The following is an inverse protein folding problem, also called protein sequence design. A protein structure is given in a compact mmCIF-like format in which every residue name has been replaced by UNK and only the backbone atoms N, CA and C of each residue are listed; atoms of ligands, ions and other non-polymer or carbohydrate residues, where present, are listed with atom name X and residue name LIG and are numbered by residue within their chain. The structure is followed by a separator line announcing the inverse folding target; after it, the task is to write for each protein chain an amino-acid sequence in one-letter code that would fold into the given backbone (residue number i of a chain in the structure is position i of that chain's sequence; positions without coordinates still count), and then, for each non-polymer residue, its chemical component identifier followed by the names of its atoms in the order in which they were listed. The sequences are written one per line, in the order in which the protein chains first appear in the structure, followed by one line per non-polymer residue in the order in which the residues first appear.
data_IF_920094780131
#
_entry.id   IF_920094780131
#
_cell.length_a   1.000
_cell.length_b   1.000
_cell.length_c   1.000
_cell.angle_alpha   90.00
_cell.angle_beta   90.00
_cell.angle_gamma   90.00
#
_symmetry.space_group_name_H-M   'P 1'
#
loop_
_entity.id
_entity.type
_entity.pdbx_description
1 polymer ?
#
# COMPACT_ATOMS: atom_id res chain seq x y z
N UNK A 1 -31.26 2.72 -81.09
CA UNK A 1 -31.43 3.51 -79.79
C UNK A 1 -31.04 2.73 -78.53
N UNK A 2 -29.81 2.76 -77.94
CA UNK A 2 -28.55 2.02 -77.45
C UNK A 2 -28.95 2.69 -75.95
N UNK A 3 -29.51 1.17 -74.54
CA UNK A 3 -29.48 2.71 -73.52
C UNK A 3 -28.70 1.13 -72.98
N UNK A 4 -27.50 2.20 -72.53
CA UNK A 4 -25.88 2.10 -71.75
C UNK A 4 -26.90 1.56 -70.01
N UNK A 5 -26.53 -0.06 -70.11
CA UNK A 5 -26.69 0.72 -67.95
C UNK A 5 -25.17 0.63 -67.55
N UNK A 6 -24.81 1.71 -66.63
CA UNK A 6 -24.15 1.82 -65.82
C UNK A 6 -23.69 0.50 -64.28
N UNK A 7 -23.07 0.29 -64.45
CA UNK A 7 -23.18 -1.07 -63.50
C UNK A 7 -21.83 -0.14 -62.42
N UNK A 8 -22.08 0.60 -61.24
CA UNK A 8 -21.63 1.05 -60.18
C UNK A 8 -21.13 -0.23 -59.05
N UNK A 9 -19.88 -0.61 -59.61
CA UNK A 9 -19.11 -1.56 -58.17
C UNK A 9 -18.86 -1.04 -56.91
N UNK A 10 -19.50 -0.77 -56.37
CA UNK A 10 -18.94 -0.39 -54.30
C UNK A 10 -18.01 -1.52 -53.86
N UNK A 11 -16.50 -0.78 -54.07
CA UNK A 11 -15.13 -1.70 -53.42
C UNK A 11 -16.07 -1.20 -52.11
N UNK A 12 -15.73 -1.96 -51.04
CA UNK A 12 -15.86 -2.02 -49.54
C UNK A 12 -14.90 -2.24 -49.09
N UNK A 13 -14.39 -1.45 -48.84
CA UNK A 13 -12.88 -1.50 -47.98
C UNK A 13 -13.19 -2.01 -46.38
N UNK A 14 -12.69 -3.43 -46.27
CA UNK A 14 -12.98 -3.69 -44.89
C UNK A 14 -11.55 -3.53 -43.74
N UNK A 15 -11.96 -2.70 -43.20
CA UNK A 15 -10.77 -2.42 -42.05
C UNK A 15 -10.46 -3.47 -41.34
N UNK A 16 -10.00 -4.46 -41.52
CA UNK A 16 -9.52 -5.41 -40.22
C UNK A 16 -8.99 -4.71 -39.12
N UNK A 17 -9.73 -3.85 -38.42
CA UNK A 17 -9.11 -4.07 -36.57
C UNK A 17 -8.59 -5.02 -36.22
N UNK A 18 -7.03 -5.41 -36.08
CA UNK A 18 -6.11 -6.14 -35.70
C UNK A 18 -6.57 -6.17 -33.90
N UNK A 19 -6.45 -6.89 -33.11
CA UNK A 19 -6.72 -6.28 -31.68
C UNK A 19 -4.87 -6.24 -31.51
N UNK A 20 -4.48 -5.17 -30.98
CA UNK A 20 -3.07 -5.20 -30.54
C UNK A 20 -3.28 -6.04 -28.95
N UNK A 21 -2.93 -6.75 -29.51
CA UNK A 21 -2.37 -8.36 -28.44
C UNK A 21 -0.92 -7.55 -28.26
N UNK A 22 -0.38 -6.93 -27.28
CA UNK A 22 0.68 -6.63 -26.43
C UNK A 22 1.50 -7.90 -26.69
N UNK A 23 2.41 -8.48 -27.60
CA UNK A 23 3.12 -9.52 -27.11
C UNK A 23 4.03 -9.40 -26.19
N UNK A 24 3.96 -10.46 -25.35
CA UNK A 24 4.62 -10.01 -23.92
C UNK A 24 5.65 -11.48 -24.61
N UNK A 25 6.82 -10.92 -24.86
CA UNK A 25 7.64 -11.54 -24.93
C UNK A 25 8.64 -11.92 -24.03
N UNK A 26 7.91 -12.52 -22.95
CA UNK A 26 8.30 -13.39 -21.69
C UNK A 26 9.65 -14.09 -22.42
N UNK A 27 10.87 -14.25 -22.37
CA UNK A 27 11.60 -15.27 -22.07
C UNK A 27 11.17 -16.23 -21.41
N UNK A 28 10.73 -17.34 -22.03
CA UNK A 28 10.43 -18.72 -21.29
C UNK A 28 11.34 -19.33 -20.50
N UNK A 29 12.63 -18.27 -20.33
CA UNK A 29 13.52 -19.46 -19.60
C UNK A 29 13.48 -18.84 -18.42
N UNK A 30 13.21 -20.28 -17.08
CA UNK A 30 13.49 -19.87 -15.96
C UNK A 30 14.86 -19.48 -15.43
N UNK A 31 15.98 -19.81 -16.21
CA UNK A 31 17.58 -20.31 -15.97
C UNK A 31 17.90 -18.94 -15.94
N UNK A 32 17.56 -18.00 -15.91
CA UNK A 32 18.31 -16.58 -15.97
C UNK A 32 17.68 -15.54 -15.10
N UNK A 33 16.41 -16.12 -13.87
CA UNK A 33 16.08 -14.96 -13.31
C UNK A 33 16.24 -14.71 -12.00
N UNK A 34 16.93 -13.98 -11.46
CA UNK A 34 17.58 -13.73 -10.63
C UNK A 34 16.84 -13.01 -9.14
N UNK A 35 16.97 -13.45 -8.02
CA UNK A 35 15.77 -12.95 -6.85
C UNK A 35 16.31 -11.50 -6.31
N UNK A 36 15.42 -11.34 -6.53
CA UNK A 36 15.66 -9.35 -5.59
C UNK A 36 14.94 -8.91 -4.46
N UNK A 37 15.08 -8.92 -3.49
CA UNK A 37 14.78 -8.15 -2.21
C UNK A 37 14.48 -6.83 -2.05
N UNK A 38 14.37 -6.39 -1.68
CA UNK A 38 12.86 -5.07 -1.13
C UNK A 38 12.23 -4.26 -0.74
N UNK A 39 11.36 -3.33 -0.44
CA UNK A 39 10.64 -2.65 -0.09
C UNK A 39 9.30 -2.20 -0.58
N UNK A 40 8.02 -2.67 -0.59
CA UNK A 40 7.08 -2.29 -0.99
C UNK A 40 6.29 -1.29 -0.47
N UNK A 41 6.52 -1.07 0.87
CA UNK A 41 5.55 -0.50 1.97
C UNK A 41 6.17 0.40 2.91
N UNK A 42 6.19 1.44 2.35
CA UNK A 42 6.89 2.56 3.53
C UNK A 42 6.46 3.75 3.17
N UNK A 43 6.51 4.71 4.58
CA UNK A 43 6.01 6.10 4.74
C UNK A 43 6.98 6.76 5.05
N UNK A 44 6.93 7.94 4.73
CA UNK A 44 7.74 9.03 5.09
C UNK A 44 7.49 10.05 5.96
N UNK A 45 8.07 11.35 6.24
CA UNK A 45 7.59 12.39 6.51
C UNK A 45 6.35 13.03 6.25
N UNK A 46 5.87 12.76 4.15
CA UNK A 46 4.98 12.93 3.60
C UNK A 46 4.26 12.44 4.06
N UNK A 47 3.91 11.47 4.70
CA UNK A 47 2.30 10.40 5.29
C UNK A 47 2.06 10.84 6.45
N UNK A 48 0.38 11.40 6.63
CA UNK A 48 -0.18 12.26 7.60
C UNK A 48 0.32 11.61 9.20
N UNK A 49 0.23 9.95 9.15
CA UNK A 49 0.32 9.58 10.44
C UNK A 49 2.05 9.57 10.47
N UNK A 50 2.35 9.49 9.70
CA UNK A 50 4.20 8.83 9.95
C UNK A 50 4.56 10.48 10.83
N UNK A 51 4.16 11.06 10.08
CA UNK A 51 4.52 12.98 10.62
C UNK A 51 3.79 12.96 12.09
N UNK A 52 2.84 13.06 12.57
CA UNK A 52 2.58 12.60 13.76
C UNK A 52 3.28 11.88 14.81
N UNK A 53 3.40 10.82 14.06
CA UNK A 53 4.31 9.60 15.49
C UNK A 53 5.73 10.02 15.40
N UNK A 54 6.09 10.73 14.91
CA UNK A 54 7.41 12.06 14.96
C UNK A 54 8.38 11.72 13.83
N UNK A 55 7.73 10.90 13.01
CA UNK A 55 9.01 10.77 11.66
C UNK A 55 8.85 11.90 10.58
N UNK A 56 10.14 12.40 10.62
CA UNK A 56 11.00 13.20 9.88
C UNK A 56 12.02 13.18 8.64
N UNK A 57 12.37 11.72 8.69
CA UNK A 57 12.86 11.39 7.29
C UNK A 57 12.00 11.33 6.05
N UNK A 58 13.02 11.89 5.17
CA UNK A 58 12.35 12.25 3.46
C UNK A 58 12.33 11.15 3.15
N UNK A 59 11.88 11.05 1.58
CA UNK A 59 12.23 10.04 0.57
C UNK A 59 13.57 9.62 0.45
N UNK A 60 14.32 10.79 0.16
CA UNK A 60 15.32 10.88 0.13
C UNK A 60 16.25 9.96 1.60
N UNK A 61 15.85 9.97 2.26
CA UNK A 61 16.69 9.15 3.65
C UNK A 61 16.22 7.72 3.55
N UNK A 62 14.95 7.27 2.89
CA UNK A 62 14.31 6.36 2.88
C UNK A 62 15.21 5.67 1.73
N UNK A 63 15.83 6.20 0.48
CA UNK A 63 15.99 5.38 -0.46
C UNK A 63 17.46 5.86 -0.04
N UNK A 64 18.35 6.29 0.32
CA UNK A 64 19.80 6.32 0.89
C UNK A 64 19.89 5.62 2.29
N UNK A 65 19.04 5.07 2.81
CA UNK A 65 19.00 3.10 3.77
C UNK A 65 18.32 2.51 3.43
N UNK A 66 18.47 2.17 2.22
CA UNK A 66 17.44 1.19 1.54
C UNK A 66 19.62 0.44 0.90
N UNK A 67 19.65 1.73 0.37
CA UNK A 67 21.30 1.29 0.14
C UNK A 67 21.95 0.83 1.09
N UNK A 68 21.71 1.26 2.18
CA UNK A 68 22.66 0.51 3.00
C UNK A 68 23.57 1.74 4.02
N UNK A 69 22.78 3.16 4.07
CA UNK A 69 23.24 4.21 4.43
C UNK A 69 22.57 4.03 6.09
N UNK A 70 23.13 4.88 7.11
CA UNK A 70 22.70 5.28 8.33
C UNK A 70 21.99 5.92 8.18
N UNK A 71 20.34 6.18 8.97
CA UNK A 71 19.55 7.16 8.95
C UNK A 71 19.25 7.15 10.47
N UNK A 72 18.29 8.27 11.11
CA UNK A 72 18.15 8.23 12.48
C UNK A 72 16.50 8.16 12.74
N UNK A 73 16.43 7.18 13.53
CA UNK A 73 15.16 6.85 14.03
C UNK A 73 14.56 8.12 14.66
N UNK A 74 13.15 8.01 14.70
CA UNK A 74 12.70 9.41 14.93
C UNK A 74 12.81 9.40 16.84
N UNK A 75 12.98 8.62 17.23
CA UNK A 75 13.73 8.76 18.96
C UNK A 75 15.19 9.24 19.17
N UNK A 76 15.44 9.18 17.74
CA UNK A 76 16.84 9.47 17.79
C UNK A 76 18.44 8.82 17.75
N UNK A 77 18.28 7.49 17.83
CA UNK A 77 19.05 6.33 17.59
C UNK A 77 19.85 6.28 16.27
N UNK A 78 20.45 5.34 16.00
CA UNK A 78 20.96 5.34 14.30
C UNK A 78 20.00 3.78 13.81
N UNK A 79 19.73 3.85 12.40
CA UNK A 79 19.13 2.71 11.70
C UNK A 79 19.81 2.09 10.56
N UNK A 80 20.45 0.80 10.72
CA UNK A 80 21.17 0.92 9.39
C UNK A 80 20.81 -0.40 9.15
N UNK A 81 21.07 -0.96 7.62
CA UNK A 81 20.44 -2.03 7.44
C UNK A 81 22.00 -2.96 7.28
N UNK A 82 21.78 -4.44 7.79
CA UNK A 82 22.66 -5.42 7.89
C UNK A 82 23.52 -5.72 6.11
N UNK A 83 22.50 -5.82 4.74
CA UNK A 83 22.44 -5.99 3.86
C UNK A 83 21.33 -4.74 3.29
N UNK A 84 21.91 -4.56 2.15
CA UNK A 84 21.34 -3.68 1.12
C UNK A 84 20.11 -3.90 0.52
N UNK A 85 19.37 -3.20 -0.20
CA UNK A 85 18.45 -3.71 -0.39
C UNK A 85 18.37 -3.34 -2.31
N UNK A 86 18.29 -4.33 -3.17
CA UNK A 86 17.56 -4.43 -4.47
C UNK A 86 16.52 -3.39 -5.27
N UNK A 87 15.66 -3.11 -4.36
CA UNK A 87 14.25 -2.31 -5.19
C UNK A 87 13.98 -1.55 -3.55
N UNK A 88 13.67 -0.55 -4.25
CA UNK A 88 12.54 0.24 -2.72
C UNK A 88 11.11 1.03 -3.33
N UNK A 89 10.24 1.15 -3.24
CA UNK A 89 9.00 2.32 -3.36
C UNK A 89 9.15 3.05 -1.92
N UNK A 90 8.30 3.98 -2.10
CA UNK A 90 8.15 5.08 -1.48
C UNK A 90 7.02 4.99 -1.28
N UNK A 91 5.72 4.76 -0.53
CA UNK A 91 4.59 4.45 -0.72
C UNK A 91 3.35 5.41 0.27
N UNK A 92 3.66 6.44 0.25
CA UNK A 92 3.25 7.55 1.22
C UNK A 92 1.80 7.65 1.33
N UNK A 93 1.09 7.81 1.73
CA UNK A 93 -0.35 7.89 1.60
C UNK A 93 -1.34 8.82 1.14
N UNK A 94 -1.85 8.55 -0.22
CA UNK A 94 -2.38 9.63 -1.19
C UNK A 94 -2.74 10.57 -0.63
N UNK A 95 -3.98 10.39 0.56
CA UNK A 95 -5.02 11.22 1.41
C UNK A 95 -3.99 12.36 1.74
N UNK A 96 -4.12 13.65 1.87
CA UNK A 96 -3.32 14.44 3.16
C UNK A 96 -1.40 14.50 2.66
N UNK A 97 -1.35 13.93 1.62
CA UNK A 97 -0.09 14.19 1.21
C UNK A 97 0.64 14.80 1.41
N UNK A 98 1.77 15.32 2.13
CA UNK A 98 2.63 16.14 2.72
C UNK A 98 1.91 17.50 3.34
N UNK A 99 0.86 17.27 3.21
CA UNK A 99 -0.08 18.21 4.64
C UNK A 99 0.17 18.71 5.70
N UNK A 100 0.44 17.70 6.38
CA UNK A 100 0.75 17.95 7.71
C UNK A 100 2.11 18.71 8.18
N UNK A 101 3.00 18.30 7.35
CA UNK A 101 4.37 19.15 7.42
C UNK A 101 3.98 20.49 6.73
N UNK A 102 2.78 21.00 5.84
CA UNK A 102 2.71 22.16 5.83
C UNK A 102 1.79 22.46 6.73
N UNK A 103 0.81 22.12 7.85
CA UNK A 103 0.29 22.71 8.92
C UNK A 103 1.28 22.94 9.83
N UNK A 104 2.37 22.46 9.90
CA UNK A 104 3.72 22.64 10.55
C UNK A 104 4.48 23.98 10.48
N UNK A 105 4.14 24.27 9.12
CA UNK A 105 4.88 25.35 8.39
C UNK A 105 4.25 26.84 8.97
N UNK A 106 4.71 28.04 9.93
CA UNK A 106 3.81 28.78 9.64
C UNK A 106 3.46 30.29 8.52
N UNK A 107 4.12 29.99 7.26
CA UNK A 107 4.32 30.46 5.88
C UNK A 107 3.07 29.66 5.40
N UNK A 108 2.54 28.56 5.62
CA UNK A 108 1.24 27.90 4.68
C UNK A 108 0.14 28.63 5.45
N UNK A 109 -1.25 28.58 4.94
CA UNK A 109 -2.24 29.32 5.25
C UNK A 109 -2.84 27.79 5.91
N UNK A 110 -2.74 26.47 5.90
CA UNK A 110 -3.10 25.37 6.38
C UNK A 110 -2.74 25.31 7.83
N UNK A 111 -1.34 26.23 8.40
CA UNK A 111 -0.89 25.74 9.44
C UNK A 111 -2.00 26.97 10.59
N UNK A 112 -2.34 27.74 9.95
CA UNK A 112 -3.65 28.41 11.07
C UNK A 112 -4.88 27.72 11.15
N UNK A 113 -5.44 26.73 10.36
CA UNK A 113 -6.39 26.02 10.64
C UNK A 113 -6.65 25.59 12.20
N UNK A 114 -7.32 25.43 12.89
CA UNK A 114 -7.66 25.33 14.74
C UNK A 114 -6.92 23.52 15.06
N UNK A 115 -7.42 22.83 14.12
CA UNK A 115 -6.41 21.41 14.36
C UNK A 115 -4.94 21.37 13.95
N UNK A 116 -4.35 22.00 13.43
CA UNK A 116 -2.58 22.29 12.64
C UNK A 116 -2.61 22.82 14.17
N UNK A 117 -3.41 23.47 14.67
CA UNK A 117 -2.55 24.40 16.34
C UNK A 117 -2.70 23.16 17.54
N UNK A 118 -3.64 22.26 17.30
CA UNK A 118 -3.40 21.09 18.28
C UNK A 118 -2.37 20.14 18.16
N UNK A 119 -2.29 19.87 16.73
CA UNK A 119 -1.56 18.98 16.27
C UNK A 119 0.05 19.57 16.93
N UNK A 120 0.66 20.67 16.33
CA UNK A 120 1.69 21.28 16.68
C UNK A 120 2.14 21.23 18.57
N UNK A 121 1.03 20.71 19.03
CA UNK A 121 1.66 20.81 20.67
C UNK A 121 1.35 19.23 21.33
N UNK A 122 1.28 18.31 20.48
CA UNK A 122 1.51 16.99 20.77
C UNK A 122 2.89 16.20 20.51
N UNK A 123 3.37 15.94 21.67
CA UNK A 123 5.17 16.14 22.38
C UNK A 123 4.72 14.01 22.93
N UNK A 124 3.99 13.78 23.85
CA UNK A 124 3.63 12.73 24.41
C UNK A 124 3.13 11.41 23.36
N UNK A 125 3.16 9.92 23.72
CA UNK A 125 2.89 8.75 23.47
C UNK A 125 1.41 9.70 23.20
N UNK A 126 0.71 9.78 24.42
CA UNK A 126 -0.98 9.91 24.16
C UNK A 126 -1.43 11.24 23.31
N UNK A 127 -0.78 12.12 23.25
CA UNK A 127 -0.67 13.31 22.72
C UNK A 127 -0.87 13.09 21.24
N UNK A 128 0.04 12.27 20.67
CA UNK A 128 0.20 12.44 19.37
C UNK A 128 -0.81 10.75 18.62
N UNK A 129 -1.35 9.87 19.33
CA UNK A 129 -2.30 9.18 19.58
C UNK A 129 -3.50 9.46 19.55
N UNK A 130 -3.98 11.01 20.33
CA UNK A 130 -5.12 11.76 20.37
C UNK A 130 -5.33 12.72 19.31
N UNK A 131 -4.02 12.97 18.67
CA UNK A 131 -4.05 13.88 17.36
C UNK A 131 -4.31 13.18 16.34
N UNK A 132 -3.64 11.55 15.85
CA UNK A 132 -4.20 11.19 15.05
C UNK A 132 -5.51 10.82 15.35
N UNK A 133 -6.18 10.50 16.41
CA UNK A 133 -7.64 10.50 16.43
C UNK A 133 -8.66 11.42 15.50
N UNK A 134 -8.11 12.68 16.21
CA UNK A 134 -8.57 13.89 15.63
C UNK A 134 -8.89 14.00 13.94
N UNK A 135 -8.29 13.49 13.57
CA UNK A 135 -8.07 13.18 12.11
C UNK A 135 -8.91 12.24 11.28
N UNK A 136 -9.40 11.35 12.31
CA UNK A 136 -10.37 10.21 11.81
C UNK A 136 -11.82 10.86 11.33
N UNK A 137 -12.39 11.72 11.80
CA UNK A 137 -13.72 12.14 11.13
C UNK A 137 -13.42 12.92 10.14
N UNK A 138 -12.22 13.17 9.71
CA UNK A 138 -11.86 13.87 8.40
C UNK A 138 -11.28 12.99 7.45
N UNK A 139 -10.36 12.00 8.00
CA UNK A 139 -10.36 10.74 6.72
C UNK A 139 -11.72 9.88 6.71
N UNK A 140 -12.36 9.69 7.53
CA UNK A 140 -13.35 8.98 7.36
C UNK A 140 -15.00 9.76 6.62
N UNK A 141 -15.19 10.88 6.70
CA UNK A 141 -15.75 11.72 5.48
C UNK A 141 -15.65 11.45 4.04
N UNK A 142 -17.02 11.28 3.89
CA UNK A 142 -17.40 10.97 2.11
C UNK A 142 -17.92 12.08 1.52
N UNK A 143 -17.79 13.47 2.45
CA UNK A 143 -17.90 14.72 1.68
C UNK A 143 -16.14 15.32 1.22
N UNK A 144 -17.07 16.34 0.50
CA UNK A 144 -15.78 16.98 -0.19
C UNK A 144 -14.51 17.74 0.39
N UNK A 145 -13.73 17.64 0.00
CA UNK A 145 -11.95 18.25 0.63
C UNK A 145 -12.58 19.28 1.34
N UNK A 146 -12.48 19.31 2.64
CA UNK A 146 -12.56 19.90 3.79
C UNK A 146 -11.28 21.24 3.53
N UNK A 147 -11.02 22.19 4.28
CA UNK A 147 -10.40 23.30 4.45
C UNK A 147 -9.32 22.81 5.01
N UNK A 148 -8.70 21.47 4.92
CA UNK A 148 -7.34 20.72 5.79
C UNK A 148 -6.75 20.54 3.92
N UNK A 149 -7.18 20.27 2.92
CA UNK A 149 -7.05 19.95 1.66
C UNK A 149 -6.42 21.12 0.90
N UNK A 150 -5.01 21.06 0.85
CA UNK A 150 -5.10 21.96 -0.65
C UNK A 150 -3.75 21.21 -1.61
N UNK A 151 -4.53 21.38 -3.02
CA UNK A 151 -4.39 20.27 -3.68
C UNK A 151 -2.75 20.77 -4.11
N UNK A 152 -2.34 21.54 -4.51
CA UNK A 152 -1.22 22.48 -4.67
C UNK A 152 0.32 21.50 -3.74
N UNK A 153 0.08 21.82 -2.36
CA UNK A 153 0.85 20.92 -1.65
C UNK A 153 1.04 19.50 -2.04
N UNK A 154 -0.66 18.75 -2.44
CA UNK A 154 -0.18 17.45 -2.65
C UNK A 154 0.18 17.42 -3.69
N UNK A 155 0.56 18.07 -4.70
CA UNK A 155 0.91 17.62 -5.81
C UNK A 155 2.58 17.89 -5.69
N UNK A 156 2.80 18.95 -5.20
CA UNK A 156 4.33 19.55 -4.75
C UNK A 156 4.78 18.03 -4.30
N UNK A 157 4.17 17.62 -3.40
CA UNK A 157 4.91 16.42 -2.18
C UNK A 157 4.69 15.32 -3.29
N UNK A 158 3.44 14.61 -4.50
CA UNK A 158 3.70 13.76 -4.87
C UNK A 158 5.10 13.55 -6.21
N UNK A 159 5.40 15.18 -6.75
CA UNK A 159 6.82 15.47 -7.46
C UNK A 159 7.37 15.56 -6.99
N UNK A 160 8.13 15.18 -5.66
CA UNK A 160 8.92 15.03 -4.62
C UNK A 160 9.27 13.44 -4.99
N UNK A 161 8.31 12.66 -4.34
CA UNK A 161 8.30 11.61 -4.67
C UNK A 161 8.54 11.22 -5.81
N UNK A 162 8.11 10.82 -7.08
CA UNK A 162 8.62 11.05 -8.46
C UNK A 162 9.46 11.14 -8.11
N UNK A 163 10.42 12.72 -7.95
CA UNK A 163 11.75 12.98 -8.36
C UNK A 163 12.82 12.21 -8.18
N UNK A 164 12.41 11.83 -6.64
CA UNK A 164 13.47 11.11 -5.23
C UNK A 164 13.65 9.75 -6.02
N UNK A 165 12.07 9.16 -6.29
CA UNK A 165 12.87 7.74 -7.30
C UNK A 165 13.34 8.02 -8.37
N UNK A 166 13.06 8.77 -9.24
CA UNK A 166 13.98 8.76 -10.25
C UNK A 166 15.50 8.49 -10.12
N UNK A 167 15.93 9.56 -9.31
CA UNK A 167 16.89 9.71 -9.12
C UNK A 167 17.71 8.98 -8.49
N UNK A 168 17.10 8.20 -7.68
CA UNK A 168 17.73 6.84 -6.75
C UNK A 168 17.56 5.78 -7.37
N UNK A 169 16.97 5.82 -9.17
CA UNK A 169 17.06 4.23 -9.96
C UNK A 169 18.23 4.36 -10.52
N UNK A 170 18.83 3.20 -10.28
CA UNK A 170 20.26 2.54 -10.58
C UNK A 170 20.12 1.35 -11.18
N UNK A 171 19.85 1.07 -12.58
CA UNK A 171 18.95 0.13 -13.47
C UNK A 171 20.62 -1.01 -13.22
N UNK A 172 20.36 -2.04 -12.76
CA UNK A 172 21.15 -3.05 -12.51
C UNK A 172 22.00 -3.21 -11.36
N UNK A 173 21.92 -2.09 -10.53
CA UNK A 173 22.04 -2.25 -9.10
C UNK A 173 20.95 -1.81 -7.40
N UNK A 174 20.39 -0.92 -8.18
CA UNK A 174 19.36 -0.62 -6.96
C UNK A 174 18.07 -0.01 -8.30
N UNK A 175 16.74 -0.40 -8.23
CA UNK A 175 15.61 0.01 -8.59
C UNK A 175 14.80 0.32 -7.86
N UNK A 176 13.94 1.46 -8.22
CA UNK A 176 12.43 2.13 -7.68
C UNK A 176 11.72 2.04 -8.51
N UNK A 177 10.63 1.73 -7.79
CA UNK A 177 9.24 2.20 -8.43
C UNK A 177 8.61 3.50 -7.98
N UNK A 178 8.01 3.84 -8.80
CA UNK A 178 7.09 4.77 -8.14
C UNK A 178 6.00 4.54 -7.70
N UNK A 179 5.38 5.06 -6.64
CA UNK A 179 4.25 4.28 -5.90
C UNK A 179 3.71 5.13 -4.29
N UNK A 180 2.23 4.78 -4.38
CA UNK A 180 1.43 5.93 -3.28
C UNK A 180 0.44 4.98 -2.61
N UNK A 181 0.50 5.33 -1.73
CA UNK A 181 -0.53 4.22 -0.59
C UNK A 181 -2.09 5.14 -1.37
N UNK A 182 -3.18 4.17 -1.62
CA UNK A 182 -4.71 4.69 -1.95
C UNK A 182 -5.43 4.19 -0.08
N UNK A 183 -5.63 4.87 0.04
CA UNK A 183 -5.76 4.66 1.56
C UNK A 183 -7.52 4.90 1.51
N UNK A 184 -8.88 3.42 1.77
CA UNK A 184 -9.60 4.00 1.77
C UNK A 184 -9.89 2.93 3.18
N UNK A 185 -10.69 3.51 4.04
CA UNK A 185 -11.20 2.86 5.26
C UNK A 185 -12.25 3.14 5.87
N UNK A 186 -13.61 2.56 5.66
CA UNK A 186 -14.91 2.93 5.89
C UNK A 186 -14.88 2.15 7.51
N UNK A 187 -15.31 3.43 8.49
CA UNK A 187 -15.22 2.64 9.84
C UNK A 187 -13.79 2.15 10.32
N UNK A 188 -12.98 2.18 10.01
CA UNK A 188 -11.78 1.61 10.29
C UNK A 188 -11.67 0.39 9.54
N UNK A 189 -12.26 -0.20 8.58
CA UNK A 189 -12.09 -1.24 7.81
C UNK A 189 -11.04 -1.01 6.82
N UNK A 190 -9.90 -1.78 6.77
CA UNK A 190 -8.93 -1.45 5.64
C UNK A 190 -9.44 -2.05 4.16
N UNK A 191 -9.32 -0.81 3.35
CA UNK A 191 -9.65 -1.61 1.89
C UNK A 191 -8.35 -0.45 1.47
N UNK A 192 -6.97 -0.31 2.04
CA UNK A 192 -5.44 0.31 1.32
C UNK A 192 -5.13 -0.31 0.46
N UNK A 193 -4.84 0.15 -0.46
CA UNK A 193 -3.93 -0.53 -1.24
C UNK A 193 -2.75 0.10 -2.19
N UNK A 194 -1.34 -0.29 -1.98
CA UNK A 194 -0.07 0.23 -2.42
C UNK A 194 -0.26 0.40 -4.26
N UNK A 195 -0.22 1.39 -5.00
CA UNK A 195 -0.18 1.38 -6.02
C UNK A 195 1.29 1.80 -6.76
N UNK A 196 1.17 0.62 -7.72
CA UNK A 196 2.88 1.63 -8.74
C UNK A 196 2.65 1.61 -10.12
N UNK A 197 3.65 2.23 -10.63
CA UNK A 197 3.93 2.73 -11.70
C UNK A 197 4.86 1.97 -12.58
N UNK A 198 4.75 1.32 -13.44
CA UNK A 198 5.62 0.70 -14.51
C UNK A 198 6.68 1.41 -14.57
N UNK A 199 6.87 2.64 -15.46
CA UNK A 199 7.59 4.05 -15.87
C UNK A 199 7.87 4.78 -14.48
N UNK A 200 9.10 5.68 -15.27
CA UNK A 200 9.86 6.83 -15.04
C UNK A 200 8.78 8.32 -14.37
N UNK A 201 7.09 7.92 -15.14
CA UNK A 201 6.04 9.35 -15.20
C UNK A 201 5.05 8.25 -14.45
N UNK A 202 4.30 9.25 -13.62
CA UNK A 202 2.57 8.88 -12.90
C UNK A 202 1.82 10.68 -13.17
N UNK A 203 1.21 10.08 -12.97
CA UNK A 203 -0.34 11.18 -13.18
C UNK A 203 0.30 12.55 -11.90
N UNK A 204 0.11 13.52 -12.46
CA UNK A 204 -0.28 14.62 -11.72
C UNK A 204 -0.77 14.73 -10.13
N UNK A 205 -1.47 13.60 -9.70
CA UNK A 205 -2.12 13.66 -8.58
C UNK A 205 -2.29 12.24 -8.49
N UNK A 206 -1.93 11.48 -7.68
CA UNK A 206 -2.56 10.42 -7.18
C UNK A 206 -4.00 9.92 -6.97
N UNK A 207 -4.17 9.06 -7.54
CA UNK A 207 -5.51 8.54 -7.19
C UNK A 207 -5.95 8.22 -5.61
N UNK A 208 -6.77 9.12 -4.94
CA UNK A 208 -7.09 8.99 -3.33
C UNK A 208 -8.51 9.03 -2.94
N UNK A 209 -8.73 8.24 -1.77
CA UNK A 209 -10.27 8.20 -1.38
C UNK A 209 -10.58 9.59 -1.31
N UNK A 210 -10.17 11.37 -1.87
CA UNK A 210 -11.12 11.88 -1.81
C UNK A 210 -12.05 12.39 -3.15
N UNK A 211 -10.96 11.45 -4.27
CA UNK A 211 -11.82 11.18 -5.08
C UNK A 211 -12.74 10.25 -5.16
N UNK A 212 -12.61 8.57 -4.69
CA UNK A 212 -13.24 8.20 -3.98
C UNK A 212 -13.36 7.18 -3.42
N UNK A 213 -13.93 6.73 -2.00
CA UNK A 213 -13.71 5.87 -0.87
C UNK A 213 -13.43 4.21 -1.62
N UNK A 214 -14.21 4.26 -3.05
CA UNK A 214 -14.40 2.69 -3.37
C UNK A 214 -13.40 2.13 -4.68
N UNK A 215 -12.67 1.05 -3.91
CA UNK A 215 -11.56 0.48 -4.97
C UNK A 215 -12.10 0.04 -6.15
N UNK A 216 -12.91 -0.18 -6.59
CA UNK A 216 -13.75 -0.29 -7.60
C UNK A 216 -13.42 0.78 -8.65
N UNK A 217 -13.33 1.98 -8.27
CA UNK A 217 -13.56 2.89 -8.89
C UNK A 217 -12.01 3.66 -9.04
N UNK A 218 -11.09 3.32 -8.76
CA UNK A 218 -9.17 2.97 -8.10
C UNK A 218 -8.87 2.46 -9.52
N UNK A 219 -9.64 0.93 -9.57
CA UNK A 219 -9.62 0.33 -10.81
C UNK A 219 -10.00 0.81 -12.49
N UNK A 220 -11.09 1.19 -12.29
CA UNK A 220 -11.55 2.10 -13.48
C UNK A 220 -10.63 3.18 -13.91
N UNK A 221 -9.95 4.06 -12.72
CA UNK A 221 -9.05 4.99 -13.20
C UNK A 221 -7.46 4.51 -13.58
N UNK A 222 -7.54 3.01 -13.17
CA UNK A 222 -5.63 2.44 -14.00
C UNK A 222 -5.99 2.01 -15.08
N UNK A 223 -7.19 1.81 -15.26
CA UNK A 223 -7.66 1.05 -16.69
C UNK A 223 -7.76 2.54 -17.69
N UNK A 224 -7.84 3.27 -17.62
CA UNK A 224 -8.04 4.40 -18.38
C UNK A 224 -6.65 5.15 -18.23
N UNK A 225 -5.77 4.95 -17.11
CA UNK A 225 -4.21 5.18 -17.51
C UNK A 225 -3.50 4.39 -18.72
N UNK A 226 -3.88 3.05 -18.51
CA UNK A 226 -3.35 2.21 -19.12
C UNK A 226 -3.78 2.19 -21.15
N UNK A 227 -5.07 2.62 -20.74
CA UNK A 227 -5.15 2.90 -22.52
C UNK A 227 -4.24 4.30 -22.55
N UNK A 228 -3.92 5.23 -21.85
CA UNK A 228 -2.77 5.80 -22.14
C UNK A 228 -1.78 5.77 -22.47
N UNK A 229 -1.24 4.65 -22.22
CA UNK A 229 0.41 3.66 -22.03
C UNK A 229 1.02 4.19 -20.83
N UNK A 230 0.24 4.53 -19.64
CA UNK A 230 0.61 4.21 -18.44
C UNK A 230 0.37 2.86 -17.75
N UNK A 231 1.11 2.11 -17.47
CA UNK A 231 1.02 0.75 -16.44
C UNK A 231 1.28 0.90 -15.04
N UNK A 232 -0.26 0.45 -14.26
CA UNK A 232 -0.25 0.83 -12.63
C UNK A 232 -0.13 -0.99 -12.55
N UNK A 233 -0.23 -1.19 -11.14
CA UNK A 233 -0.89 -2.55 -10.20
C UNK A 233 -0.84 -1.64 -9.04
N UNK A 234 -2.08 -2.27 -8.66
CA UNK A 234 -2.45 -2.20 -7.18
C UNK A 234 -1.86 -3.14 -5.97
N UNK A 235 -1.76 -3.45 -4.76
CA UNK A 235 -1.31 -4.09 -4.00
C UNK A 235 -2.04 -4.02 -2.93
N UNK A 236 -3.42 -4.50 -2.52
CA UNK A 236 -3.92 -4.81 -1.20
C UNK A 236 -3.23 -5.22 0.00
N UNK A 237 -3.40 -4.46 1.05
CA UNK A 237 -3.04 -4.97 2.19
C UNK A 237 -3.82 -4.65 3.14
N UNK A 238 -3.22 -5.43 4.43
CA UNK A 238 -3.79 -5.89 6.23
C UNK A 238 -5.22 -5.76 5.95
N UNK A 239 -5.69 -7.09 4.93
CA UNK A 239 -6.86 -7.80 4.96
C UNK A 239 -7.46 -7.94 5.82
N UNK A 240 -6.37 -8.29 7.36
CA UNK A 240 -7.08 -8.71 8.24
C UNK A 240 -7.72 -8.11 9.05
N UNK A 241 -7.58 -6.68 9.00
CA UNK A 241 -8.15 -5.40 9.61
C UNK A 241 -8.91 -4.84 8.66
N UNK A 242 -9.56 -5.60 7.39
CA UNK A 242 -10.34 -5.25 6.35
C UNK A 242 -12.55 -5.55 6.86
N UNK A 243 -12.37 -6.19 7.83
CA UNK A 243 -13.53 -6.63 8.66
C UNK A 243 -14.25 -7.67 7.79
N UNK A 244 -13.73 -8.36 6.76
CA UNK A 244 -14.50 -9.07 5.86
C UNK A 244 -14.22 -8.12 4.32
N UNK A 245 -13.90 -6.79 3.90
CA UNK A 245 -14.46 -6.45 3.32
C UNK A 245 -13.17 -6.61 2.06
N UNK A 246 -12.28 -6.89 2.61
CA UNK A 246 -11.24 -7.11 1.25
C UNK A 246 -11.71 -8.29 0.60
N UNK A 247 -11.75 -9.59 1.06
CA UNK A 247 -12.25 -10.55 -0.42
C UNK A 247 -13.85 -11.07 0.08
N UNK A 248 -14.84 -10.33 -0.27
CA UNK A 248 -16.60 -10.31 -0.18
C UNK A 248 -16.53 -11.35 -1.47
N UNK A 249 -17.82 -11.94 -1.78
CA UNK A 249 -18.52 -12.63 -2.35
C UNK A 249 -19.11 -11.50 -3.57
N UNK A 250 -19.67 -10.50 -2.86
CA UNK A 250 -20.31 -9.36 -4.13
C UNK A 250 -19.27 -8.05 -4.11
N UNK A 251 -19.98 -7.16 -5.04
CA UNK A 251 -19.26 -6.02 -5.71
C UNK A 251 -19.67 -5.04 -4.33
N UNK A 252 -18.81 -4.15 -4.59
CA UNK A 252 -19.37 -3.35 -3.38
C UNK A 252 -20.89 -2.22 -3.32
N UNK A 253 -21.76 -2.44 -4.40
CA UNK A 253 -23.02 -2.08 -4.44
C UNK A 253 -23.58 -3.11 -4.04
N UNK A 254 -22.87 -4.25 -3.63
CA UNK A 254 -23.95 -5.66 -3.16
C UNK A 254 -24.44 -6.50 -4.68
N UNK A 255 -24.06 -6.36 -6.03
CA UNK A 255 -24.75 -6.59 -6.63
C UNK A 255 -23.38 -7.93 -6.97
N UNK A 256 -23.84 -9.64 -7.98
CA UNK A 256 -22.76 -10.36 -7.60
C UNK A 256 -21.66 -10.04 -8.71
N UNK A 257 -20.71 -10.48 -8.64
CA UNK A 257 -19.63 -10.77 -8.97
C UNK A 257 -19.79 -11.84 -9.91
N UNK A 258 -19.16 -11.40 -11.46
CA UNK A 258 -18.85 -11.81 -12.87
C UNK A 258 -17.56 -12.30 -13.27
N UNK A 259 -17.49 -12.60 -14.80
CA UNK A 259 -15.92 -12.90 -15.16
C UNK A 259 -15.71 -11.96 -15.12
N UNK A 260 -15.79 -11.16 -15.99
CA UNK A 260 -15.32 -9.55 -15.81
C UNK A 260 -14.65 -8.56 -15.34
N UNK A 261 -15.09 -8.75 -13.70
CA UNK A 261 -14.86 -8.23 -12.47
C UNK A 261 -14.00 -8.81 -12.08
N UNK A 262 -13.84 -10.12 -12.26
CA UNK A 262 -12.95 -10.92 -11.80
C UNK A 262 -11.53 -10.39 -12.64
N UNK A 263 -11.77 -10.31 -14.28
CA UNK A 263 -10.98 -10.73 -14.68
C UNK A 263 -10.37 -8.99 -14.51
N UNK A 264 -10.56 -7.57 -14.45
CA UNK A 264 -10.88 -6.27 -13.94
C UNK A 264 -9.64 -6.50 -12.55
N UNK A 265 -10.27 -7.23 -11.30
CA UNK A 265 -9.17 -7.23 -10.39
C UNK A 265 -8.15 -7.72 -10.64
N UNK A 266 -8.40 -9.03 -11.43
CA UNK A 266 -6.77 -9.45 -11.54
C UNK A 266 -5.82 -8.78 -12.29
N UNK A 267 -6.43 -8.17 -13.59
CA UNK A 267 -5.69 -7.52 -13.95
C UNK A 267 -5.15 -6.05 -13.14
N UNK A 268 -5.54 -5.24 -12.36
CA UNK A 268 -5.77 -4.33 -11.38
C UNK A 268 -4.68 -4.58 -10.32
N UNK A 269 -5.10 -5.61 -9.37
CA UNK A 269 -4.54 -6.64 -8.23
C UNK A 269 -4.13 -8.29 -8.36
N UNK A 270 -2.98 -8.16 -9.33
CA UNK A 270 -2.20 -9.30 -9.42
C UNK A 270 -1.56 -9.90 -8.20
N UNK A 271 -0.93 -9.16 -6.88
CA UNK A 271 -0.78 -10.03 -5.88
C UNK A 271 -1.09 -9.02 -4.91
N UNK A 272 -0.94 -9.73 -3.43
CA UNK A 272 -1.54 -8.98 -2.13
C UNK A 272 -0.50 -9.31 -1.21
N UNK A 273 -0.50 -7.82 -0.44
CA UNK A 273 0.60 -8.36 0.36
C UNK A 273 0.04 -8.79 1.94
N UNK A 274 0.48 -10.11 2.36
CA UNK A 274 0.76 -11.40 2.93
C UNK A 274 0.87 -10.93 4.51
N UNK A 275 1.85 -9.94 4.94
CA UNK A 275 2.26 -9.82 5.97
C UNK A 275 2.52 -8.48 6.16
N UNK A 276 2.60 -8.21 7.38
CA UNK A 276 3.72 -6.50 7.52
C UNK A 276 3.93 -6.33 9.19
N UNK A 277 4.13 -5.34 9.54
CA UNK A 277 4.12 -5.15 11.41
C UNK A 277 2.61 -5.40 11.55
N UNK A 278 1.60 -4.75 10.93
CA UNK A 278 0.51 -4.58 11.47
C UNK A 278 -0.03 -5.94 11.46
N UNK A 279 0.16 -7.31 11.18
CA UNK A 279 0.16 -8.89 11.41
C UNK A 279 0.05 -9.32 9.99
N UNK A 280 -0.03 -10.54 10.23
CA UNK A 280 -0.09 -11.51 8.46
C UNK A 280 -1.66 -11.38 8.56
N UNK A 281 -1.97 -11.93 7.43
CA UNK A 281 -3.20 -12.09 6.58
C UNK A 281 -3.42 -12.57 6.04
N UNK A 282 -2.55 -14.33 6.36
CA UNK A 282 -2.85 -15.20 5.01
C UNK A 282 -4.06 -16.08 5.81
N UNK A 283 -3.83 -16.37 6.94
CA UNK A 283 -5.10 -16.95 7.53
C UNK A 283 -5.47 -16.71 9.01
N UNK A 284 -6.38 -17.65 9.55
CA UNK A 284 -6.70 -17.49 11.12
C UNK A 284 -7.51 -18.66 11.61
N UNK A 285 -7.36 -18.85 13.16
CA UNK A 285 -7.45 -20.24 14.08
C UNK A 285 -9.28 -20.07 13.70
N UNK A 286 -10.08 -19.38 13.56
CA UNK A 286 -11.32 -19.70 13.51
C UNK A 286 -11.60 -20.09 11.68
N UNK A 287 -10.47 -19.91 10.86
CA UNK A 287 -10.39 -19.82 9.13
C UNK A 287 -9.71 -21.72 9.22
N UNK A 288 -9.00 -21.70 9.77
CA UNK A 288 -7.78 -22.64 10.01
C UNK A 288 -7.08 -23.63 10.62
N UNK A 289 -8.67 -24.01 11.65
CA UNK A 289 -8.35 -24.69 13.06
C UNK A 289 -7.66 -25.91 13.17
N UNK A 290 -7.28 -26.47 12.07
CA UNK A 290 -6.35 -27.63 12.48
C UNK A 290 -4.93 -27.05 12.09
N UNK A 291 -4.91 -26.10 12.10
CA UNK A 291 -3.34 -25.66 11.39
C UNK A 291 -2.61 -24.77 12.65
N UNK A 292 -1.78 -25.40 13.34
CA UNK A 292 -0.79 -25.36 14.65
C UNK A 292 -0.31 -23.47 14.34
N UNK A 293 0.33 -23.40 13.13
CA UNK A 293 0.25 -21.98 13.14
C UNK A 293 -0.75 -20.77 12.65
N UNK A 294 -1.74 -21.28 12.64
CA UNK A 294 -2.73 -20.04 12.28
C UNK A 294 -2.60 -19.10 13.23
N UNK A 295 -2.29 -18.95 14.18
CA UNK A 295 -2.08 -18.05 15.24
C UNK A 295 -0.77 -17.13 15.33
N UNK A 296 -0.11 -17.33 14.01
CA UNK A 296 1.18 -16.47 13.91
C UNK A 296 1.12 -15.55 13.83
N UNK A 297 1.50 -14.25 14.74
CA UNK A 297 1.34 -12.89 14.15
C UNK A 297 0.15 -12.23 13.84
N UNK A 298 -1.09 -13.06 14.77
CA UNK A 298 -2.27 -12.08 14.42
C UNK A 298 -2.81 -11.00 14.69
N UNK A 299 -2.84 -9.70 14.21
CA UNK A 299 -3.86 -8.55 14.37
C UNK A 299 -4.99 -8.63 14.64
N UNK A 300 -5.78 -8.61 15.54
CA UNK A 300 -7.52 -9.04 15.86
C UNK A 300 -8.08 -7.57 15.42
N UNK A 301 -7.38 -6.79 14.89
CA UNK A 301 -8.53 -5.58 15.54
C UNK A 301 -8.55 -4.66 14.02
N UNK A 302 -9.32 -3.55 13.86
CA UNK A 302 -9.63 -2.94 12.47
C UNK A 302 -8.23 -1.71 13.08
N UNK A 303 -7.38 -1.33 11.59
CA UNK A 303 -6.73 -0.38 11.88
C UNK A 303 -6.66 1.04 12.56
N UNK A 304 -5.90 1.52 13.60
CA UNK A 304 -6.31 2.52 13.79
C UNK A 304 -7.09 2.43 15.40
N UNK A 305 -7.37 1.62 15.62
CA UNK A 305 -8.16 0.95 16.99
C UNK A 305 -8.05 -0.23 17.56
N UNK A 306 -8.90 -0.35 18.74
CA UNK A 306 -9.27 -1.62 19.49
C UNK A 306 -10.81 -2.45 19.15
N UNK A 307 -11.52 -1.97 17.91
CA UNK A 307 -12.41 -2.43 17.21
C UNK A 307 -11.80 -3.62 16.49
N UNK A 308 -12.57 -4.79 16.97
CA UNK A 308 -12.43 -6.25 16.41
C UNK A 308 -12.77 -5.98 14.98
N UNK A 309 -11.76 -7.04 14.09
CA UNK A 309 -11.83 -7.02 12.88
C UNK A 309 -12.61 -8.70 12.78
N UNK A 310 -13.72 -8.73 11.54
CA UNK A 310 -14.39 -10.08 11.68
C UNK A 310 -12.89 -11.06 10.50
N UNK A 311 -12.98 -12.33 10.90
CA UNK A 311 -12.14 -13.12 9.99
C UNK A 311 -12.90 -13.48 8.74
N UNK A 312 -14.20 -13.89 8.58
CA UNK A 312 -14.54 -14.27 7.36
C UNK A 312 -13.93 -12.44 6.40
N UNK A 313 -13.52 -13.48 5.33
CA UNK A 313 -13.76 -12.43 4.33
C UNK A 313 -12.08 -11.61 4.45
N UNK A 314 -11.65 -12.19 5.36
CA UNK A 314 -10.44 -11.06 5.47
C UNK A 314 -9.09 -11.51 5.35
N UNK A 315 -9.00 -12.88 5.27
CA UNK A 315 -7.44 -13.60 4.83
C UNK A 315 -7.00 -14.47 3.37
N UNK A 316 -6.31 -14.67 2.98
CA UNK A 316 -5.81 -14.80 1.30
C UNK A 316 -6.44 -16.54 1.28
N UNK A 317 -5.85 -17.40 2.99
CA UNK A 317 -6.70 -18.68 2.13
C UNK A 317 -7.83 -18.64 2.09
N UNK A 318 -8.57 -18.30 2.80
CA UNK A 318 -10.06 -18.38 2.81
C UNK A 318 -10.49 -17.62 0.97
N UNK A 319 -9.28 -16.45 0.32
CA UNK A 319 -9.82 -16.06 -0.49
C UNK A 319 -9.84 -16.75 -1.36
N UNK A 320 -8.53 -17.47 -1.60
CA UNK A 320 -8.16 -18.43 -2.80
C UNK A 320 -9.37 -19.93 -2.46
N UNK A 321 -10.27 -19.90 -1.76
CA UNK A 321 -11.26 -21.10 -1.76
C UNK A 321 -12.53 -20.57 -2.36
N UNK A 322 -12.55 -18.92 -2.50
CA UNK A 322 -13.78 -18.56 -2.55
C UNK A 322 -13.77 -18.22 -4.07
N UNK A 323 -12.12 -18.03 -4.44
CA UNK A 323 -12.01 -17.57 -5.83
C UNK A 323 -12.25 -19.01 -6.57
N UNK A 324 -11.79 -19.76 -6.31
CA UNK A 324 -11.90 -21.29 -6.71
C UNK A 324 -13.48 -21.76 -6.89
N UNK A 325 -13.98 -21.42 -5.70
CA UNK A 325 -15.96 -21.81 -5.58
C UNK A 325 -16.24 -20.60 -6.60
N UNK A 326 -16.25 -19.68 -6.68
CA UNK A 326 -16.38 -18.99 -7.75
C UNK A 326 -16.51 -19.09 -9.67
N UNK A 327 -15.10 -19.89 -9.46
CA UNK A 327 -14.31 -19.94 -10.79
C UNK A 327 -15.08 -21.29 -11.14
N UNK A 328 -15.51 -22.17 -10.49
CA UNK A 328 -16.18 -23.23 -10.66
C UNK A 328 -17.93 -23.30 -11.21
N UNK A 329 -18.04 -22.12 -10.70
CA UNK A 329 -19.73 -21.46 -10.39
C UNK A 329 -19.82 -20.68 -12.02
N UNK A 330 -18.86 -20.45 -12.93
CA UNK A 330 -18.39 -20.06 -14.19
C UNK A 330 -18.45 -18.41 -13.49
N UNK A 331 -18.30 -17.49 -12.24
CA UNK A 331 -17.95 -16.48 -12.36
C UNK A 331 -16.78 -15.88 -12.71
N UNK A 332 -15.82 -16.65 -12.93
CA UNK A 332 -14.51 -15.94 -13.06
C UNK A 332 -13.42 -16.58 -11.30
N UNK A 333 -12.52 -16.15 -11.24
CA UNK A 333 -11.64 -15.74 -9.75
C UNK A 333 -11.26 -14.80 -9.86
N UNK A 334 -11.78 -13.49 -9.12
CA UNK A 334 -11.26 -12.29 -8.60
C UNK A 334 -10.22 -12.50 -7.31
N UNK A 335 -9.51 -13.63 -7.14
CA UNK A 335 -8.70 -13.97 -6.30
C UNK A 335 -7.50 -14.82 -6.40
N UNK A 336 -7.21 -14.84 -7.62
CA UNK A 336 -6.35 -15.73 -8.31
C UNK A 336 -5.06 -14.59 -8.35
N UNK A 337 -4.82 -14.26 -7.18
CA UNK A 337 -3.30 -13.32 -6.89
C UNK A 337 -2.22 -14.17 -6.90
N UNK A 338 -0.91 -13.56 -6.46
CA UNK A 338 0.38 -13.89 -6.24
C UNK A 338 0.71 -13.27 -4.88
N UNK A 339 1.53 -13.88 -3.79
CA UNK A 339 1.49 -12.86 -2.49
C UNK A 339 2.83 -12.18 -2.49
N UNK A 340 3.65 -10.82 -1.76
CA UNK A 340 4.29 -10.30 -0.78
C UNK A 340 4.18 -10.20 0.54
N UNK A 341 5.53 -10.11 1.31
CA UNK A 341 5.70 -9.18 2.10
C UNK A 341 5.98 -7.67 1.81
N UNK A 342 6.08 -7.07 2.72
CA UNK A 342 6.19 -5.59 3.08
C UNK A 342 6.69 -5.23 4.65
N UNK A 343 6.81 -3.66 4.75
CA UNK A 343 7.33 -3.96 6.39
C UNK A 343 6.03 -3.37 6.79
N UNK A 344 5.30 -2.18 5.80
CA UNK A 344 4.76 -0.62 6.80
C UNK A 344 5.08 0.03 7.31
N UNK A 345 6.65 -0.17 7.31
CA UNK A 345 7.13 1.35 8.16
C UNK A 345 6.40 2.81 8.19
N UNK A 346 6.65 3.30 9.14
CA UNK A 346 6.45 4.57 9.57
C UNK A 346 7.71 5.71 9.73
N UNK A 347 9.03 5.04 9.90
CA UNK A 347 9.72 5.91 9.86
C UNK A 347 11.21 6.35 8.87
N UNK A 348 10.71 5.54 7.83
CA UNK A 348 11.29 5.99 6.56
C UNK A 348 12.25 4.94 6.40
N UNK A 349 11.98 3.91 7.28
CA UNK A 349 13.50 2.10 7.71
C UNK A 349 12.71 0.90 7.96
N UNK A 350 12.53 -0.17 7.16
CA UNK A 350 12.35 -1.42 7.90
C UNK A 350 13.16 -1.74 8.61
N UNK A 351 12.57 -2.26 9.61
CA UNK A 351 13.68 -3.51 9.98
C UNK A 351 13.37 -4.86 9.72
N UNK A 352 13.90 -5.89 8.83
CA UNK A 352 13.94 -7.65 8.45
C UNK A 352 14.68 -8.28 9.22
N UNK A 353 15.45 -7.76 9.80
CA UNK A 353 16.15 -8.92 10.77
C UNK A 353 15.81 -8.84 12.01
N UNK A 354 15.48 -10.09 12.75
CA UNK A 354 15.26 -10.34 13.87
C UNK A 354 15.89 -9.90 15.34
N UNK A 355 16.95 -10.21 14.97
CA UNK A 355 17.97 -9.97 15.75
C UNK A 355 18.47 -8.45 16.29
N UNK A 356 18.19 -7.36 15.19
CA UNK A 356 18.00 -6.07 15.23
C UNK A 356 16.44 -5.13 14.88
N UNK A 357 15.57 -6.01 15.94
CA UNK A 357 14.72 -4.99 15.72
C UNK A 357 14.43 -3.69 16.22
N UNK A 358 13.56 -2.80 15.60
CA UNK A 358 13.52 -1.38 16.19
C UNK A 358 11.80 -1.27 16.08
N UNK A 359 11.26 -0.33 16.42
CA UNK A 359 10.17 0.45 16.28
C UNK A 359 9.79 1.13 14.76
N UNK A 360 8.64 0.62 14.36
CA UNK A 360 8.33 0.94 12.96
C UNK A 360 7.35 1.86 13.10
N UNK A 361 6.60 2.68 13.69
CA UNK A 361 5.81 3.83 14.30
C UNK A 361 6.06 5.03 14.69
N UNK A 362 7.20 4.94 15.40
CA UNK A 362 7.85 6.27 15.19
C UNK A 362 8.05 6.28 16.85
N UNK A 363 7.74 7.20 17.53
CA UNK A 363 7.72 7.96 19.00
C UNK A 363 6.56 7.21 19.87
N UNK A 364 5.56 6.82 19.35
CA UNK A 364 4.68 6.02 19.81
C UNK A 364 4.92 4.70 20.12
N UNK A 365 6.20 3.79 19.43
CA UNK A 365 6.67 2.31 19.96
C UNK A 365 8.04 2.51 19.63
N UNK A 366 8.26 3.61 20.34
CA UNK A 366 9.80 3.75 20.05
C UNK A 366 11.03 2.67 21.48
N UNK A 367 10.10 2.87 22.15
CA UNK A 367 10.71 1.09 23.34
C UNK A 367 9.69 0.65 23.75
N UNK A 368 10.84 -0.51 24.28
CA UNK A 368 9.91 -2.00 25.16
C UNK A 368 8.56 -1.50 25.97
N UNK A 369 8.57 -0.46 26.63
CA UNK A 369 7.22 0.07 27.95
C UNK A 369 6.64 1.00 26.73
N UNK A 370 7.00 1.81 26.28
CA UNK A 370 5.96 2.29 25.06
C UNK A 370 5.32 1.44 24.27
N UNK A 371 6.18 0.72 23.95
CA UNK A 371 5.12 -0.49 22.92
C UNK A 371 4.46 -1.38 23.62
N UNK A 372 4.49 -1.60 24.74
CA UNK A 372 3.58 -2.47 26.00
C UNK A 372 3.93 -3.63 25.99
N UNK A 373 5.71 -4.04 25.78
CA UNK A 373 6.20 -5.67 25.60
C UNK A 373 7.14 -5.51 27.12
N UNK A 374 7.49 -4.73 27.31
CA UNK A 374 8.43 -4.73 28.71
C UNK A 374 7.46 -3.89 29.83
N UNK A 375 7.35 -4.37 31.21
CA UNK A 375 6.74 -3.72 32.61
C UNK A 375 7.34 -1.86 32.51
N UNK A 376 6.61 -1.21 32.90
CA UNK A 376 6.88 0.29 33.13
C UNK A 376 7.35 -0.05 34.43
N UNK A 377 8.58 0.93 34.73
CA UNK A 377 9.18 1.15 36.00
C UNK A 377 7.95 1.72 37.17
N UNK A 378 7.38 2.26 37.27
CA UNK A 378 6.19 2.07 37.88
C UNK A 378 4.85 1.69 37.17
N UNK A 379 4.13 1.23 38.16
CA UNK A 379 2.78 0.99 37.82
C UNK A 379 2.03 2.06 37.23
N UNK A 380 0.96 2.08 36.45
CA UNK A 380 -0.42 3.12 36.12
C UNK A 380 -1.14 3.51 37.17
N UNK A 381 -2.25 4.28 37.08
CA UNK A 381 -2.70 4.57 38.51
C UNK A 381 -4.06 3.48 38.73
N UNK A 382 -4.19 2.77 37.74
CA UNK A 382 -5.41 1.60 37.74
C UNK A 382 -4.55 -0.02 38.03
N UNK A 383 -3.52 0.14 38.42
CA UNK A 383 -2.55 -1.12 39.17
C UNK A 383 -1.88 -1.57 37.94
N UNK A 384 -1.96 -1.43 36.40
CA UNK A 384 -1.47 -2.16 35.34
C UNK A 384 -0.32 -1.79 35.36
N UNK A 385 0.75 -3.36 34.57
CA UNK A 385 2.01 -2.60 35.31
C UNK A 385 2.84 -2.73 33.21
N UNK A 386 1.97 -3.11 32.47
CA UNK A 386 2.55 -2.60 30.97
C UNK A 386 1.22 -1.61 30.50
N UNK A 387 1.84 -0.88 29.73
CA UNK A 387 1.14 0.28 28.50
C UNK A 387 -0.15 -0.40 27.92
N UNK A 388 -1.03 -0.15 27.77
CA UNK A 388 -2.11 -0.12 27.37
C UNK A 388 -2.67 -0.16 26.15
N UNK A 389 -1.95 -0.84 24.70
CA UNK A 389 -2.28 -0.49 23.50
C UNK A 389 -2.01 -2.24 22.91
N UNK A 390 -2.39 -1.73 21.57
CA UNK A 390 -1.99 -2.94 20.36
C UNK A 390 -1.01 -2.95 19.97
N UNK A 391 -0.13 -2.13 20.08
CA UNK A 391 1.75 -2.40 19.40
C UNK A 391 2.30 -3.69 20.07
N UNK A 392 2.19 -4.32 21.01
CA UNK A 392 3.10 -5.63 21.79
C UNK A 392 2.54 -7.02 20.58
N UNK A 393 1.39 -6.30 19.66
CA UNK A 393 0.87 -7.81 18.99
C UNK A 393 0.80 -7.12 17.32
N UNK A 394 2.41 -6.25 17.09
CA UNK A 394 2.97 -6.34 15.74
C UNK A 394 4.02 -6.79 15.50
N UNK A 395 4.08 -7.67 14.74
CA UNK A 395 5.55 -8.30 14.79
C UNK A 395 6.72 -7.46 13.60
N UNK A 396 7.41 -8.68 13.30
CA UNK A 396 8.82 -8.30 12.73
C UNK A 396 8.15 -7.68 11.14
N UNK A 397 8.25 -7.03 10.22
CA UNK A 397 8.16 -6.98 8.86
C UNK A 397 8.15 -8.22 8.16
N UNK A 398 7.18 -8.42 7.02
CA UNK A 398 7.70 -8.92 5.68
C UNK A 398 8.86 -8.50 4.76
N UNK A 399 9.45 -9.12 4.00
CA UNK A 399 10.87 -8.78 3.39
C UNK A 399 9.82 -8.71 1.47
N UNK A 400 9.77 -7.73 0.82
CA UNK A 400 9.19 -8.40 -0.46
C UNK A 400 10.94 -8.88 -1.03
N UNK A 401 10.20 -10.06 -2.14
CA UNK A 401 11.06 -10.48 -3.05
C UNK A 401 10.40 -10.68 -4.30
N UNK A 402 10.97 -10.87 -5.39
CA UNK A 402 10.93 -11.21 -6.73
C UNK A 402 11.67 -11.65 -7.44
N UNK A 403 11.44 -12.24 -8.56
CA UNK A 403 11.95 -13.42 -9.71
C UNK A 403 12.12 -12.24 -10.57
N UNK A 404 13.20 -11.68 -11.08
CA UNK A 404 13.15 -10.84 -11.93
C UNK A 404 14.15 -10.90 -13.03
N UNK A 405 13.92 -10.70 -14.15
CA UNK A 405 14.95 -10.99 -15.82
C UNK A 405 16.05 -10.15 -16.00
N UNK A 406 15.97 -8.89 -14.78
CA UNK A 406 17.08 -8.16 -14.68
C UNK A 406 16.84 -7.03 -13.15
N UNK A 407 17.83 -6.52 -12.34
CA UNK A 407 17.21 -5.36 -11.32
C UNK A 407 17.06 -4.08 -12.51
N UNK A 408 16.09 -3.91 -12.78
CA UNK A 408 15.44 -2.69 -13.45
C UNK A 408 14.16 -2.22 -13.00
N UNK A 409 13.63 -1.19 -12.73
CA UNK A 409 12.25 -1.01 -12.71
C UNK A 409 11.13 -1.88 -13.28
N UNK A 410 11.61 -1.80 -14.74
CA UNK A 410 10.13 -2.71 -15.71
C UNK A 410 10.83 -3.88 -15.30
N UNK A 411 11.20 -4.62 -15.25
CA UNK A 411 11.32 -6.39 -15.09
C UNK A 411 10.74 -6.88 -13.55
N UNK A 412 11.21 -5.62 -12.48
CA UNK A 412 10.42 -5.86 -11.08
C UNK A 412 9.48 -5.96 -11.38
N UNK A 413 8.48 -4.44 -12.18
CA UNK A 413 6.98 -4.59 -11.99
C UNK A 413 6.73 -5.43 -12.91
N UNK A 414 6.91 -5.94 -13.99
CA UNK A 414 6.47 -7.34 -14.91
C UNK A 414 7.08 -8.49 -13.63
N UNK A 415 7.69 -8.41 -13.04
CA UNK A 415 7.61 -9.88 -11.95
C UNK A 415 6.62 -9.72 -11.48
N UNK A 416 6.43 -8.71 -10.89
CA UNK A 416 4.76 -8.62 -10.00
C UNK A 416 3.30 -8.69 -10.48
N UNK A 417 3.49 -8.44 -11.34
CA UNK A 417 2.31 -8.76 -12.42
C UNK A 417 2.36 -10.07 -13.11
N UNK A 418 3.01 -10.70 -12.94
CA UNK A 418 3.12 -12.42 -13.68
C UNK A 418 3.21 -12.93 -11.64
N UNK A 419 3.15 -12.31 -11.01
CA UNK A 419 2.92 -13.01 -9.41
C UNK A 419 4.41 -13.70 -9.00
N UNK A 420 5.29 -13.38 -10.04
CA UNK A 420 6.09 -14.29 -9.47
C UNK A 420 7.13 -13.44 -8.40
N UNK A 421 6.30 -13.62 -7.12
CA UNK A 421 6.76 -12.88 -5.75
C UNK A 421 7.09 -14.06 -4.83
N UNK A 422 7.35 -13.70 -3.47
CA UNK A 422 7.16 -14.24 -2.03
C UNK A 422 7.82 -13.28 -0.98
#
# INVERSE_FOLDING_TARGET
MNKRTFCAVFAATIWSVMPFQAAYSASDKPENRQVLFGETHLHTVLSFDAYIFGNRNTPEDAYRYAKGETIKHPAGFEMTLSEPLDFQSVTDHAIYLGMLPAMHDPKQQVSKHPISLEMRKANTQMERIGAFQKLFPYLNKNDKPDDLVDVDIMKSAWQEIIDTANRHNEPGKFSTLIGYEYTSGPENQNLHRNVFFRGDSAPVLPFSRIMSPNPEDLWVWMDALREKGMDSIAVPHNANGSNGLMFMTQKTDGSPMDAEYAETRMRNEPIVEVTQVKGDSETHPLLSPNDEYADFETMPFRIGGWTPSKPDGSYVRQAYLRGLEMQAQGKGNPYKFGLIGASDTHVGAGAFDEDNYWSKIGLVDSDGQLRGSVPLDKPNEDGSIYNANNFHTWGASGLAAVWADANTREDIFDAMRRKETY
#
